data_IF_920688022928
#
_entry.id   IF_920688022928
#
_cell.length_a   1.000
_cell.length_b   1.000
_cell.length_c   1.000
_cell.angle_alpha   90.00
_cell.angle_beta   90.00
_cell.angle_gamma   90.00
#
_symmetry.space_group_name_H-M   'P 1'
#
loop_
_entity.id
_entity.type
_entity.pdbx_description
1 polymer ?
#
# COMPACT_ATOMS: atom_id res chain seq x y z
N UNK A 1 -53.25 -8.89 -4.59
CA UNK A 1 -51.48 -8.93 -3.90
C UNK A 1 -50.47 -8.80 -5.37
N UNK A 2 -49.69 -7.33 -5.47
CA UNK A 2 -49.15 -7.45 -6.65
C UNK A 2 -47.66 -7.53 -6.05
N UNK A 3 -47.14 -8.59 -5.71
CA UNK A 3 -45.34 -8.07 -5.16
C UNK A 3 -44.36 -8.06 -6.37
N UNK A 4 -44.18 -7.09 -7.39
CA UNK A 4 -43.58 -6.79 -8.14
C UNK A 4 -42.18 -6.85 -7.37
N UNK A 5 -41.74 -7.98 -7.66
CA UNK A 5 -40.09 -8.57 -7.25
C UNK A 5 -39.20 -6.96 -8.54
N UNK A 6 -38.31 -6.03 -7.88
CA UNK A 6 -37.35 -5.83 -8.88
C UNK A 6 -36.42 -6.59 -9.76
N UNK A 7 -36.65 -6.90 -11.27
CA UNK A 7 -36.13 -7.06 -11.62
C UNK A 7 -34.55 -6.64 -11.24
N UNK A 8 -33.99 -7.46 -11.35
CA UNK A 8 -32.07 -7.47 -10.73
C UNK A 8 -31.63 -6.82 -12.52
N UNK A 9 -31.86 -5.79 -12.63
CA UNK A 9 -31.10 -5.51 -14.30
C UNK A 9 -29.36 -4.98 -13.55
N UNK A 10 -28.96 -5.90 -14.22
CA UNK A 10 -27.30 -5.54 -13.68
C UNK A 10 -27.08 -4.69 -14.83
N UNK A 11 -26.66 -3.27 -13.77
CA UNK A 11 -26.58 -1.96 -14.33
C UNK A 11 -25.07 -2.30 -14.71
N UNK A 12 -25.00 -1.80 -16.09
CA UNK A 12 -23.40 -2.12 -16.27
C UNK A 12 -23.19 -1.01 -16.39
N UNK A 13 -22.18 -0.64 -15.43
CA UNK A 13 -21.38 0.52 -15.05
C UNK A 13 -20.44 0.74 -15.92
N UNK A 14 -20.30 1.99 -16.57
CA UNK A 14 -19.03 1.92 -17.78
C UNK A 14 -18.07 2.17 -17.06
N UNK A 15 -16.87 1.95 -17.80
CA UNK A 15 -15.46 2.11 -16.94
C UNK A 15 -15.08 3.14 -16.33
N UNK A 16 -15.72 4.50 -16.87
CA UNK A 16 -15.14 6.22 -15.95
C UNK A 16 -15.79 6.31 -14.57
N UNK A 17 -17.16 5.10 -14.31
CA UNK A 17 -18.13 5.28 -13.49
C UNK A 17 -17.08 4.39 -12.44
N UNK A 18 -16.64 3.29 -12.83
CA UNK A 18 -16.13 2.37 -12.01
C UNK A 18 -14.36 3.12 -11.64
N UNK A 19 -13.94 3.56 -12.53
CA UNK A 19 -12.71 4.35 -11.96
C UNK A 19 -12.94 5.35 -10.93
N UNK A 20 -13.83 6.26 -11.40
CA UNK A 20 -14.02 6.95 -10.08
C UNK A 20 -14.77 6.60 -8.79
N UNK A 21 -15.57 5.51 -9.11
CA UNK A 21 -15.78 4.86 -7.64
C UNK A 21 -14.47 3.96 -6.50
N UNK A 22 -13.72 4.00 -8.03
CA UNK A 22 -12.41 3.17 -6.91
C UNK A 22 -11.21 4.15 -6.39
N UNK A 23 -11.28 5.44 -7.03
CA UNK A 23 -10.93 6.54 -6.55
C UNK A 23 -11.68 7.08 -5.44
N UNK A 24 -12.33 7.50 -5.06
CA UNK A 24 -13.51 7.21 -4.08
C UNK A 24 -13.51 6.33 -3.28
N UNK A 25 -13.05 5.57 -3.12
CA UNK A 25 -13.07 4.26 -1.77
C UNK A 25 -11.55 4.53 -1.62
N UNK A 26 -10.80 4.82 -2.04
CA UNK A 26 -9.44 4.87 -2.31
C UNK A 26 -9.06 6.67 -1.09
N UNK A 27 -9.60 7.27 -1.66
CA UNK A 27 -10.23 8.78 -0.52
C UNK A 27 -10.89 8.47 0.86
N UNK A 28 -11.83 7.82 0.79
CA UNK A 28 -12.73 7.41 2.01
C UNK A 28 -12.20 7.17 2.95
N UNK A 29 -10.80 5.81 2.68
CA UNK A 29 -10.16 5.18 4.09
C UNK A 29 -11.42 4.23 4.44
N UNK A 30 -12.39 4.21 4.48
CA UNK A 30 -13.70 3.40 4.59
C UNK A 30 -12.83 1.86 4.22
N UNK A 31 -13.60 0.76 4.99
CA UNK A 31 -13.69 -0.55 4.85
C UNK A 31 -14.38 -0.70 3.14
N UNK A 32 -14.05 -1.92 2.79
CA UNK A 32 -14.84 -2.02 1.59
C UNK A 32 -16.32 -2.60 1.62
N UNK A 33 -16.85 -3.46 2.98
CA UNK A 33 -17.89 -3.20 3.80
C UNK A 33 -18.53 -1.97 3.54
N UNK A 34 -17.97 -1.24 4.17
CA UNK A 34 -19.08 -0.01 4.45
C UNK A 34 -19.15 0.81 3.25
N UNK A 35 -17.76 1.08 2.40
CA UNK A 35 -18.12 1.44 1.09
C UNK A 35 -18.95 1.03 0.19
N UNK A 36 -19.08 -0.11 0.15
CA UNK A 36 -20.25 -0.84 -0.77
C UNK A 36 -21.32 -0.41 -0.48
N UNK A 37 -21.76 -0.52 1.08
CA UNK A 37 -23.25 -0.46 1.44
C UNK A 37 -23.09 1.03 1.56
N UNK A 38 -22.55 2.08 1.43
CA UNK A 38 -22.99 3.51 2.07
C UNK A 38 -23.65 3.64 -0.06
N UNK A 39 -22.91 3.01 -0.79
CA UNK A 39 -23.13 3.21 -2.29
C UNK A 39 -23.97 2.15 -2.89
N UNK A 40 -24.46 1.54 -2.47
CA UNK A 40 -25.45 0.27 -2.73
C UNK A 40 -24.97 -0.57 -4.01
N UNK A 41 -23.25 -0.82 -4.03
CA UNK A 41 -22.77 -1.52 -4.40
C UNK A 41 -22.53 -3.34 -4.24
N UNK A 42 -22.75 -4.48 -5.20
CA UNK A 42 -22.42 -5.43 -4.50
C UNK A 42 -21.11 -5.88 -3.99
N UNK A 43 -20.61 -6.36 -3.61
CA UNK A 43 -19.23 -6.50 -2.45
C UNK A 43 -18.81 -7.15 -4.19
N UNK A 44 -19.14 -7.99 -4.71
CA UNK A 44 -18.71 -8.76 -5.48
C UNK A 44 -18.07 -8.57 -6.77
N UNK A 45 -18.98 -7.37 -6.98
CA UNK A 45 -18.68 -6.47 -8.48
C UNK A 45 -17.63 -5.23 -8.00
N UNK A 46 -17.82 -5.07 -6.87
CA UNK A 46 -16.47 -3.78 -6.69
C UNK A 46 -15.07 -4.92 -6.73
N UNK A 47 -15.47 -6.40 -6.18
CA UNK A 47 -13.49 -6.93 -6.23
C UNK A 47 -13.23 -7.20 -7.18
N UNK A 48 -14.32 -7.32 -7.99
CA UNK A 48 -14.31 -7.56 -9.67
C UNK A 48 -13.64 -6.49 -10.77
N UNK A 49 -14.23 -5.38 -9.99
CA UNK A 49 -13.52 -4.19 -10.87
C UNK A 49 -12.31 -3.72 -10.04
N UNK A 50 -12.17 -3.93 -8.85
CA UNK A 50 -10.84 -3.64 -8.05
C UNK A 50 -9.78 -4.43 -8.68
N UNK A 51 -9.99 -5.87 -8.85
CA UNK A 51 -8.97 -7.01 -9.84
C UNK A 51 -8.44 -6.60 -10.57
N UNK A 52 -9.77 -6.07 -11.69
CA UNK A 52 -9.72 -5.75 -12.95
C UNK A 52 -8.51 -4.54 -13.13
N UNK A 53 -9.35 -3.39 -12.79
CA UNK A 53 -8.30 -2.21 -12.83
C UNK A 53 -6.98 -1.59 -12.12
N UNK A 54 -6.87 -2.74 -10.67
CA UNK A 54 -5.16 -2.63 -10.09
C UNK A 54 -4.25 -3.65 -11.02
N UNK A 55 -4.49 -4.41 -11.95
CA UNK A 55 -3.71 -4.83 -12.38
C UNK A 55 -3.60 -4.32 -14.01
N UNK A 56 -4.11 -2.95 -14.59
CA UNK A 56 -4.13 -2.26 -15.31
C UNK A 56 -3.31 -1.40 -15.17
N UNK A 57 -3.18 -1.17 -14.02
CA UNK A 57 -2.39 0.43 -13.21
C UNK A 57 -1.04 -0.22 -13.15
N UNK A 58 -0.58 -1.95 -12.61
CA UNK A 58 0.35 -2.45 -12.41
C UNK A 58 0.83 -3.31 -13.69
N UNK A 59 0.27 -3.18 -15.16
CA UNK A 59 0.83 -3.46 -16.58
C UNK A 59 2.12 -2.99 -16.89
N UNK A 60 2.41 -1.86 -16.11
CA UNK A 60 4.05 -1.73 -16.32
C UNK A 60 5.09 -1.34 -15.33
N UNK A 61 5.85 -2.03 -15.30
CA UNK A 61 7.08 -2.82 -14.52
C UNK A 61 7.04 -3.79 -13.74
N UNK A 62 7.57 -5.35 -13.86
CA UNK A 62 8.64 -6.05 -13.14
C UNK A 62 7.33 -6.62 -11.59
N UNK A 63 7.63 -7.79 -11.77
CA UNK A 63 7.62 -8.69 -10.27
C UNK A 63 7.86 -8.75 -9.56
N UNK A 64 9.66 -7.34 -9.77
CA UNK A 64 10.57 -6.90 -8.57
C UNK A 64 9.87 -5.97 -7.59
N UNK A 65 9.62 -6.48 -6.21
CA UNK A 65 9.39 -5.59 -5.33
C UNK A 65 11.33 -5.19 -4.74
N UNK A 66 11.23 -3.97 -4.99
CA UNK A 66 12.95 -3.33 -4.57
C UNK A 66 12.75 -3.50 -2.84
N UNK A 67 13.65 -4.41 -2.59
CA UNK A 67 13.73 -4.37 -1.16
C UNK A 67 14.89 -3.58 -0.71
N UNK A 68 14.63 -2.18 0.11
CA UNK A 68 15.83 -1.26 0.61
C UNK A 68 15.95 -2.07 2.47
N UNK A 69 16.93 -2.88 1.68
CA UNK A 69 17.80 -3.08 3.28
C UNK A 69 18.18 -2.37 3.87
N UNK A 70 17.54 -1.46 5.00
CA UNK A 70 18.23 -0.46 6.11
C UNK A 70 18.87 -1.63 6.74
N UNK A 71 20.51 -1.45 6.17
CA UNK A 71 21.49 -2.06 7.00
C UNK A 71 21.33 -1.62 8.28
N UNK A 72 20.52 -1.61 9.55
CA UNK A 72 20.41 -1.68 10.97
C UNK A 72 22.16 -2.00 11.42
N UNK A 73 22.77 -0.96 11.57
CA UNK A 73 23.92 -0.53 12.07
C UNK A 73 23.72 -1.77 13.52
N UNK A 74 24.17 -2.96 13.60
CA UNK A 74 23.53 -3.42 14.88
C UNK A 74 25.18 -4.43 14.61
N UNK A 75 25.78 -3.89 14.62
CA UNK A 75 27.99 -4.19 14.47
C UNK A 75 28.20 -3.17 15.16
N UNK A 76 29.71 -3.87 15.94
CA UNK A 76 29.97 -3.09 16.33
C UNK A 76 30.75 -1.89 15.37
N UNK A 77 31.17 -0.62 15.23
CA UNK A 77 32.10 0.30 14.13
C UNK A 77 32.96 0.40 14.17
N UNK A 78 33.42 0.59 15.92
CA UNK A 78 35.09 0.78 15.78
C UNK A 78 35.23 0.43 17.59
N UNK A 79 36.53 0.17 17.59
CA UNK A 79 37.15 0.28 19.24
C UNK A 79 38.29 0.66 19.45
N UNK A 80 38.49 1.67 20.16
CA UNK A 80 39.52 3.06 20.54
C UNK A 80 39.78 2.53 22.17
N UNK A 81 40.78 2.51 22.68
CA UNK A 81 41.07 2.62 24.12
C UNK A 81 40.21 1.40 25.02
N UNK A 82 39.53 0.26 24.41
CA UNK A 82 38.31 -0.36 25.02
C UNK A 82 37.34 0.55 24.78
N UNK A 83 36.97 1.33 24.18
CA UNK A 83 35.57 1.88 24.12
C UNK A 83 34.86 1.51 23.08
N UNK A 84 33.90 0.80 22.87
CA UNK A 84 33.05 0.55 22.09
C UNK A 84 32.17 1.34 21.28
N UNK A 85 32.09 1.71 20.00
CA UNK A 85 31.44 2.55 19.52
C UNK A 85 30.69 2.10 18.62
N UNK A 86 29.00 1.50 18.64
CA UNK A 86 27.60 1.18 17.83
C UNK A 86 27.29 1.61 16.40
N UNK A 87 27.76 2.81 16.32
CA UNK A 87 27.62 3.85 15.54
C UNK A 87 28.44 4.15 14.68
N UNK A 88 28.34 5.09 13.50
CA UNK A 88 29.01 5.37 12.37
C UNK A 88 29.88 6.35 13.03
N UNK A 89 31.23 6.79 12.95
CA UNK A 89 31.57 8.27 14.05
C UNK A 89 32.67 8.19 12.59
N UNK A 90 33.03 9.89 12.35
CA UNK A 90 34.13 10.38 11.53
C UNK A 90 35.73 10.19 12.38
N UNK A 91 36.39 9.84 11.01
CA UNK A 91 38.03 9.71 11.62
C UNK A 91 38.53 10.66 12.21
N UNK A 92 37.88 11.84 12.42
CA UNK A 92 38.52 13.19 13.25
C UNK A 92 37.91 12.86 14.77
N UNK A 93 36.96 12.51 15.30
CA UNK A 93 36.04 11.69 16.72
C UNK A 93 37.10 10.31 16.89
N UNK A 94 37.17 9.38 16.19
CA UNK A 94 38.31 8.55 16.72
C UNK A 94 39.93 9.17 16.93
N UNK A 95 40.26 9.87 16.40
CA UNK A 95 41.84 10.99 16.67
C UNK A 95 41.44 11.09 18.28
N UNK A 96 40.54 12.23 18.02
CA UNK A 96 40.61 12.64 19.79
C UNK A 96 40.33 11.70 20.41
N UNK A 97 39.59 10.57 20.69
CA UNK A 97 39.73 9.08 21.28
C UNK A 97 40.94 8.58 21.46
N UNK A 98 41.83 8.21 20.42
CA UNK A 98 42.97 7.51 20.39
C UNK A 98 44.42 8.80 21.09
N UNK A 99 44.16 9.90 21.12
CA UNK A 99 44.89 11.41 22.40
C UNK A 99 45.10 11.21 23.03
#
# INVERSE_FOLDING_TARGET
MEGLSPSNRRQFRSRSVILNLLEAYHQSGLSIKSFCAERSIPQGSFHNWRKRYEKESKSGSDSFTRLQLSVAATGLFAEVNGIKLYQPVSPAYLKELAS
#
